data_IF_601859456651
#
_entry.id   IF_601859456651
#
_cell.length_a   1.000
_cell.length_b   1.000
_cell.length_c   1.000
_cell.angle_alpha   90.00
_cell.angle_beta   90.00
_cell.angle_gamma   90.00
#
_symmetry.space_group_name_H-M   'P 1'
#
loop_
_entity.id
_entity.type
_entity.pdbx_description
1 polymer ?
#
# COMPACT_ATOMS: atom_id res chain seq x y z
N UNK A 1 -16.48 7.54 25.75
CA UNK A 1 -16.20 7.08 24.32
C UNK A 1 -14.95 8.65 23.65
N UNK A 2 -14.21 8.26 23.91
CA UNK A 2 -12.48 8.65 23.04
C UNK A 2 -12.45 8.03 21.67
N UNK A 3 -12.92 9.20 20.91
CA UNK A 3 -12.71 8.54 19.58
C UNK A 3 -11.15 9.14 19.06
N UNK A 4 -10.70 8.46 18.88
CA UNK A 4 -8.78 8.32 18.41
C UNK A 4 -9.52 9.01 16.86
N UNK A 5 -8.99 10.74 17.30
CA UNK A 5 -8.85 11.25 15.70
C UNK A 5 -7.78 11.12 15.28
N UNK A 6 -6.38 10.55 15.42
CA UNK A 6 -5.36 9.85 14.97
C UNK A 6 -5.89 8.65 13.87
N UNK A 7 -6.18 7.76 14.52
CA UNK A 7 -7.07 6.47 13.96
C UNK A 7 -8.20 6.85 12.30
N UNK A 8 -8.97 7.89 12.78
CA UNK A 8 -9.67 8.43 11.63
C UNK A 8 -8.88 9.24 10.74
N UNK A 9 -7.99 10.29 10.89
CA UNK A 9 -6.90 10.71 9.99
C UNK A 9 -6.58 9.91 9.30
N UNK A 10 -5.99 9.15 9.86
CA UNK A 10 -4.81 8.02 8.75
C UNK A 10 -6.22 6.89 7.97
N UNK A 11 -7.32 6.58 8.58
CA UNK A 11 -8.28 6.09 7.70
C UNK A 11 -9.10 7.46 6.48
N UNK A 12 -9.23 8.52 6.64
CA UNK A 12 -9.68 9.13 5.36
C UNK A 12 -8.26 9.52 4.67
N UNK A 13 -7.22 9.36 4.95
CA UNK A 13 -6.06 9.78 4.14
C UNK A 13 -6.09 8.62 3.20
N UNK A 14 -5.83 7.10 3.64
CA UNK A 14 -6.08 5.90 3.08
C UNK A 14 -7.21 5.83 2.21
N UNK A 15 -8.41 6.13 2.76
CA UNK A 15 -9.69 6.44 1.37
C UNK A 15 -9.57 6.68 0.23
N UNK A 16 -8.49 8.13 0.47
CA UNK A 16 -8.56 9.18 -0.31
C UNK A 16 -7.82 8.38 -1.17
N UNK A 17 -6.64 7.68 -1.49
CA UNK A 17 -5.96 7.21 -1.69
C UNK A 17 -5.97 5.79 -2.61
N UNK A 18 -7.26 5.29 -2.26
CA UNK A 18 -7.98 4.46 -2.94
C UNK A 18 -8.78 4.85 -3.83
N UNK A 19 -9.44 5.74 -3.73
CA UNK A 19 -10.12 6.39 -4.69
C UNK A 19 -9.37 7.09 -5.72
N UNK A 20 -8.19 7.66 -5.20
CA UNK A 20 -7.37 8.30 -5.75
C UNK A 20 -7.23 7.31 -6.87
N UNK A 21 -6.13 6.06 -6.73
CA UNK A 21 -5.77 5.41 -7.41
C UNK A 21 -6.58 5.10 -8.80
N UNK A 22 -8.07 4.44 -7.92
CA UNK A 22 -8.75 3.96 -8.90
C UNK A 22 -9.30 4.86 -9.99
N UNK A 23 -9.30 5.94 -9.62
CA UNK A 23 -9.51 7.40 -10.66
C UNK A 23 -8.59 7.20 -11.72
N UNK A 24 -7.20 7.21 -11.32
CA UNK A 24 -6.95 7.70 -12.31
C UNK A 24 -6.33 6.59 -13.51
N UNK A 25 -6.08 5.20 -12.49
CA UNK A 25 -6.51 3.76 -13.35
C UNK A 25 -7.71 4.32 -14.24
N UNK A 26 -8.86 4.43 -14.26
CA UNK A 26 -9.98 4.84 -15.40
C UNK A 26 -9.74 5.92 -15.76
N UNK A 27 -9.49 7.10 -15.39
CA UNK A 27 -8.95 7.93 -16.39
C UNK A 27 -7.90 7.88 -17.46
N UNK A 28 -6.47 7.15 -17.05
CA UNK A 28 -6.23 6.51 -18.20
C UNK A 28 -6.37 5.40 -19.10
N UNK A 29 -7.32 5.08 -18.99
CA UNK A 29 -7.81 3.57 -19.17
C UNK A 29 -8.57 3.73 -20.48
N UNK A 30 -9.24 5.09 -19.98
CA UNK A 30 -10.03 5.82 -21.21
C UNK A 30 -9.08 6.57 -22.00
N UNK A 31 -8.29 7.66 -21.59
CA UNK A 31 -7.21 8.10 -21.97
C UNK A 31 -5.90 7.13 -23.25
N UNK A 32 -5.88 6.41 -22.71
CA UNK A 32 -4.89 5.73 -23.22
C UNK A 32 -5.97 4.34 -24.64
N UNK A 33 -7.12 4.48 -24.65
CA UNK A 33 -7.78 3.21 -25.04
C UNK A 33 -6.91 1.65 -24.71
N UNK A 34 -6.63 1.41 -23.76
CA UNK A 34 -6.16 0.40 -23.71
C UNK A 34 -4.98 -0.46 -24.48
N UNK A 35 -3.99 0.59 -25.21
CA UNK A 35 -2.84 0.64 -25.45
C UNK A 35 -1.55 -0.19 -24.43
N UNK A 36 -1.02 -0.75 -25.93
CA UNK A 36 0.30 -1.20 -24.83
C UNK A 36 1.27 -0.39 -23.83
N UNK A 37 1.24 0.92 -24.14
CA UNK A 37 1.60 1.78 -23.55
C UNK A 37 1.00 1.67 -22.05
N UNK A 38 -0.22 1.82 -21.65
CA UNK A 38 -0.77 1.53 -20.60
C UNK A 38 -0.62 0.68 -19.66
N UNK A 39 -0.91 -1.02 -20.95
CA UNK A 39 -0.70 -1.87 -20.14
C UNK A 39 0.96 -2.36 -19.51
N UNK A 40 2.05 -1.39 -20.13
CA UNK A 40 3.60 -1.37 -19.79
C UNK A 40 3.38 -0.57 -18.71
N UNK A 41 2.79 0.50 -18.54
CA UNK A 41 2.61 1.59 -17.62
C UNK A 41 2.27 0.07 -16.10
N UNK A 42 1.25 0.09 -16.64
CA UNK A 42 0.56 -1.08 -15.04
C UNK A 42 1.83 -2.47 -14.62
N UNK A 43 1.96 -2.93 -15.44
CA UNK A 43 3.44 -3.61 -15.42
C UNK A 43 4.12 -3.31 -14.39
N UNK A 44 4.78 -2.62 -14.75
CA UNK A 44 5.82 -1.96 -14.29
C UNK A 44 5.74 -0.80 -12.42
N UNK A 45 4.43 -0.37 -12.88
CA UNK A 45 3.52 -0.23 -11.41
C UNK A 45 3.58 -1.09 -10.70
N UNK A 46 3.32 -2.40 -10.87
CA UNK A 46 2.71 -3.58 -10.32
C UNK A 46 4.11 -4.50 -10.19
N UNK A 47 4.89 -4.18 -10.85
CA UNK A 47 6.43 -5.09 -10.21
C UNK A 47 6.98 -4.07 -9.00
N UNK A 48 6.36 -2.41 -8.92
CA UNK A 48 7.09 -1.50 -7.78
C UNK A 48 5.97 -2.34 -6.31
N UNK A 49 5.17 -2.07 -6.74
CA UNK A 49 4.02 -2.85 -5.64
C UNK A 49 4.27 -4.32 -5.31
N UNK A 50 4.84 -5.17 -5.95
CA UNK A 50 5.07 -5.78 -5.35
C UNK A 50 6.66 -6.11 -5.13
N UNK A 51 7.55 -5.48 -5.05
CA UNK A 51 8.82 -5.39 -4.32
C UNK A 51 8.61 -4.48 -2.87
N UNK A 52 7.30 -3.56 -2.92
CA UNK A 52 7.16 -3.30 -1.49
C UNK A 52 6.45 -4.07 -1.14
N UNK A 53 5.70 -5.04 -1.41
CA UNK A 53 5.21 -6.13 -0.32
C UNK A 53 6.23 -7.05 0.15
N UNK A 54 7.68 -7.62 -0.95
CA UNK A 54 8.66 -8.28 -0.45
C UNK A 54 9.33 -7.64 0.58
N UNK A 55 9.29 -6.23 0.62
CA UNK A 55 9.95 -5.33 1.47
C UNK A 55 9.85 -5.09 3.06
N UNK A 56 8.14 -5.30 3.11
CA UNK A 56 7.10 -5.96 4.06
C UNK A 56 7.34 -7.28 4.78
N UNK A 57 7.37 -8.40 3.69
CA UNK A 57 7.72 -9.61 4.13
C UNK A 57 8.66 -9.80 4.86
N UNK A 58 9.89 -9.08 4.51
CA UNK A 58 11.22 -8.94 4.96
C UNK A 58 11.20 -8.94 6.48
N UNK A 59 10.35 -7.33 6.63
CA UNK A 59 10.32 -7.01 7.75
C UNK A 59 9.73 -6.93 9.20
N UNK A 60 9.00 -8.21 8.72
CA UNK A 60 7.80 -9.60 9.74
C UNK A 60 8.34 -10.70 9.67
N UNK A 61 9.40 -10.75 8.88
CA UNK A 61 9.84 -11.99 9.19
C UNK A 61 11.13 -11.62 9.96
N UNK A 62 11.79 -10.56 10.26
CA UNK A 62 13.21 -10.06 11.14
C UNK A 62 12.41 -9.77 12.29
N UNK A 63 11.23 -8.98 12.26
CA UNK A 63 10.32 -8.93 13.50
C UNK A 63 10.18 -10.46 14.35
N UNK A 64 9.69 -11.22 13.89
CA UNK A 64 9.81 -12.80 14.04
C UNK A 64 10.62 -13.54 14.82
N UNK A 65 11.80 -13.21 14.11
CA UNK A 65 13.15 -13.68 14.54
C UNK A 65 13.51 -12.88 15.77
N UNK A 66 13.58 -12.10 15.68
CA UNK A 66 13.99 -11.25 16.81
C UNK A 66 13.29 -11.48 17.97
N UNK A 67 11.76 -11.82 17.75
CA UNK A 67 10.62 -12.06 19.08
C UNK A 67 10.79 -13.35 19.32
N UNK A 68 11.36 -14.46 18.48
CA UNK A 68 11.61 -16.23 18.92
C UNK A 68 13.06 -15.69 19.66
N UNK A 69 14.69 -14.86 19.44
CA UNK A 69 15.30 -15.25 19.66
C UNK A 69 15.84 -14.53 20.84
N UNK A 70 14.97 -13.24 21.13
CA UNK A 70 15.47 -12.42 22.26
C UNK A 70 14.09 -12.62 23.49
N UNK A 71 13.45 -13.59 23.50
CA UNK A 71 12.49 -13.97 24.33
C UNK A 71 11.51 -12.96 24.41
N UNK A 72 10.98 -12.14 23.33
CA UNK A 72 10.76 -10.63 23.66
C UNK A 72 8.83 -10.93 23.74
N UNK A 73 8.70 -10.88 24.76
CA UNK A 73 7.16 -10.86 25.15
C UNK A 73 6.09 -10.10 25.14
N UNK A 74 5.93 -9.71 23.65
CA UNK A 74 5.04 -8.34 23.61
C UNK A 74 3.26 -8.63 23.27
N UNK A 75 2.52 -7.78 24.51
CA UNK A 75 1.04 -8.23 24.48
C UNK A 75 0.86 -6.96 23.55
N UNK A 76 -0.16 -7.11 22.33
CA UNK A 76 -0.22 -6.62 21.66
C UNK A 76 -2.20 -6.85 21.12
N UNK A 77 -3.06 -5.52 21.52
CA UNK A 77 -4.43 -6.25 21.42
C UNK A 77 -4.58 -5.85 19.84
N UNK A 78 -5.49 -7.05 19.58
CA UNK A 78 -5.79 -7.24 18.25
C UNK A 78 -6.43 -6.28 17.13
N UNK A 79 -7.31 -5.62 17.95
CA UNK A 79 -7.34 -4.03 17.79
C UNK A 79 -6.15 -3.49 16.93
N UNK A 80 -5.16 -3.25 17.32
CA UNK A 80 -3.87 -2.53 17.06
C UNK A 80 -3.02 -3.10 16.18
N UNK A 81 -3.46 -5.04 15.89
CA UNK A 81 -2.77 -5.67 14.77
C UNK A 81 -3.68 -5.57 13.53
N UNK A 82 -4.82 -5.14 13.57
CA UNK A 82 -5.55 -5.10 12.65
C UNK A 82 -5.39 -4.08 12.07
N UNK A 83 -5.64 -3.03 12.55
CA UNK A 83 -5.12 -1.55 12.27
C UNK A 83 -3.83 -1.55 11.52
N UNK A 84 -2.44 -2.17 12.31
CA UNK A 84 -1.87 -2.38 11.23
C UNK A 84 -1.64 -3.21 10.00
N UNK A 85 -2.43 -4.15 10.25
CA UNK A 85 -2.27 -5.02 8.58
C UNK A 85 -3.03 -4.20 7.35
N UNK A 86 -4.79 -3.55 8.42
CA UNK A 86 -4.95 -2.66 7.38
C UNK A 86 -4.33 -1.77 6.56
N UNK A 87 -3.83 -0.97 7.66
CA UNK A 87 -2.40 -0.07 7.44
C UNK A 87 -2.08 -0.45 5.75
N UNK A 88 -1.31 -1.48 6.62
CA UNK A 88 0.02 -2.14 4.94
C UNK A 88 -0.95 -2.82 4.28
N UNK A 89 -1.97 -2.80 3.83
CA UNK A 89 -2.49 -3.63 2.87
C UNK A 89 -3.20 -2.36 2.04
N UNK A 90 -3.25 -1.06 2.45
CA UNK A 90 -4.54 -0.31 2.43
C UNK A 90 -3.06 1.05 1.08
N UNK A 91 -2.01 0.88 2.26
CA UNK A 91 -1.04 2.15 1.97
C UNK A 91 -0.21 1.48 0.31
N UNK A 92 -0.39 -0.02 -0.25
CA UNK A 92 -0.29 -0.34 -1.86
C UNK A 92 -0.77 0.48 -2.63
N UNK A 93 -1.86 1.21 -2.54
CA UNK A 93 -2.73 2.10 -2.93
C UNK A 93 -2.72 3.14 -3.16
N UNK A 94 -1.42 3.84 -2.42
CA UNK A 94 -0.38 4.73 -2.22
C UNK A 94 1.07 4.61 -3.09
N UNK A 95 1.57 3.45 -3.12
CA UNK A 95 3.05 3.36 -3.68
C UNK A 95 2.61 3.08 -5.18
N UNK A 96 1.31 2.27 -5.55
CA UNK A 96 0.81 1.78 -7.07
C UNK A 96 0.76 3.34 -7.52
N UNK A 97 -0.41 4.37 -6.87
CA UNK A 97 -0.27 5.65 -7.70
C UNK A 97 0.57 6.46 -7.83
N UNK A 98 1.69 6.54 -7.08
CA UNK A 98 2.76 7.18 -7.35
C UNK A 98 3.86 6.21 -8.25
N UNK A 99 3.78 5.37 -8.12
CA UNK A 99 4.71 4.13 -9.72
C UNK A 99 4.10 4.60 -10.54
N UNK A 100 2.42 4.48 -11.44
CA UNK A 100 1.64 4.85 -12.44
C UNK A 100 2.03 6.35 -12.82
N UNK A 101 2.16 7.38 -11.93
CA UNK A 101 2.15 8.60 -12.25
C UNK A 101 3.52 8.92 -12.35
N UNK A 102 4.45 8.25 -11.79
CA UNK A 102 6.10 8.06 -12.46
C UNK A 102 6.30 7.37 -13.76
N UNK A 103 5.64 6.42 -14.12
CA UNK A 103 6.01 5.71 -15.15
C UNK A 103 5.32 6.16 -17.00
N UNK A 104 4.19 6.86 -16.46
CA UNK A 104 3.44 7.99 -17.29
C UNK A 104 3.99 8.93 -17.07
N UNK A 105 4.90 9.40 -16.93
CA UNK A 105 5.60 10.82 -16.72
C UNK A 105 7.11 10.68 -17.75
N UNK A 106 7.23 9.00 -17.81
CA UNK A 106 8.69 9.05 -18.48
C UNK A 106 8.37 7.58 -19.73
N UNK A 107 7.34 6.94 -19.84
CA UNK A 107 6.97 6.32 -21.24
C UNK A 107 5.79 7.18 -21.84
#
# INVERSE_FOLDING_TARGET
MTINFFGLAVMIILGFFVWKNDHIRRERQTSYKNDERWQLILIKANNVTIKFYKLISLLVLLGFFLGTVVDINIKVALSNTLLIIALVIMSRHIVEYFAIKYYDKRI
#
